data_IF_750189942881
#
_entry.id   IF_750189942881
#
_cell.length_a   1.000
_cell.length_b   1.000
_cell.length_c   1.000
_cell.angle_alpha   90.00
_cell.angle_beta   90.00
_cell.angle_gamma   90.00
#
_symmetry.space_group_name_H-M   'P 1'
#
loop_
_entity.id
_entity.type
_entity.pdbx_description
1 polymer ?
#
# COMPACT_ATOMS: atom_id res chain seq x y z
N UNK A 1 -36.79 -0.05 -7.98
CA UNK A 1 -35.60 0.33 -7.87
C UNK A 1 -34.79 0.18 -7.48
N UNK A 2 -33.29 0.09 -8.26
CA UNK A 2 -31.93 -0.53 -7.87
C UNK A 2 -31.99 0.26 -6.64
N UNK A 3 -31.81 -0.23 -5.74
CA UNK A 3 -30.91 0.69 -4.49
C UNK A 3 -29.58 0.89 -4.85
N UNK A 4 -29.05 2.38 -4.60
CA UNK A 4 -27.52 2.44 -5.16
C UNK A 4 -26.25 2.25 -4.26
N UNK A 5 -24.64 2.49 -4.86
CA UNK A 5 -23.98 2.21 -4.19
C UNK A 5 -24.01 2.75 -2.88
N UNK A 6 -23.91 4.06 -2.98
CA UNK A 6 -24.19 4.83 -1.67
C UNK A 6 -25.73 4.96 -0.71
N UNK A 7 -26.19 3.91 -0.54
CA UNK A 7 -27.45 3.35 -0.18
C UNK A 7 -27.33 2.31 0.35
N UNK A 8 -26.98 1.46 -0.37
CA UNK A 8 -26.52 0.26 0.44
C UNK A 8 -24.90 0.41 1.64
N UNK A 9 -24.48 1.05 1.06
CA UNK A 9 -23.52 1.46 2.45
C UNK A 9 -24.06 2.35 3.37
N UNK A 10 -25.25 2.97 3.27
CA UNK A 10 -25.73 3.70 4.49
C UNK A 10 -26.35 2.90 4.61
N UNK A 11 -27.26 1.84 4.44
CA UNK A 11 -27.71 0.79 5.28
C UNK A 11 -27.03 -0.20 5.96
N UNK A 12 -25.46 -0.60 5.43
CA UNK A 12 -24.53 -1.25 6.35
C UNK A 12 -24.21 -0.19 7.62
N UNK A 13 -24.30 0.91 7.07
CA UNK A 13 -23.44 1.86 8.47
C UNK A 13 -24.68 1.99 9.46
N UNK A 14 -25.54 2.31 8.94
CA UNK A 14 -27.20 2.36 9.95
C UNK A 14 -27.37 0.88 10.82
N UNK A 15 -26.72 -0.13 10.18
CA UNK A 15 -27.04 -1.45 10.82
C UNK A 15 -25.65 -1.75 12.13
N UNK A 16 -24.58 -1.32 11.79
CA UNK A 16 -23.92 -1.16 11.90
C UNK A 16 -23.31 -0.19 13.93
N UNK A 17 -24.34 0.29 13.48
CA UNK A 17 -24.46 1.13 14.34
C UNK A 17 -25.39 0.57 16.05
N UNK A 18 -25.26 1.45 17.53
CA UNK A 18 -25.95 1.06 18.31
C UNK A 18 -27.70 1.73 17.63
N UNK A 19 -28.31 0.81 18.69
CA UNK A 19 -29.87 1.64 18.52
C UNK A 19 -29.76 2.72 18.60
N UNK A 20 -29.41 3.34 19.69
CA UNK A 20 -29.66 4.86 20.23
C UNK A 20 -28.73 5.41 19.90
N UNK A 21 -27.77 5.49 18.98
CA UNK A 21 -27.25 6.45 18.01
C UNK A 21 -28.09 7.00 16.89
N UNK A 22 -27.72 8.98 16.58
CA UNK A 22 -28.25 9.41 15.72
C UNK A 22 -28.42 8.27 14.11
N UNK A 23 -29.63 9.33 13.67
CA UNK A 23 -29.64 8.54 12.21
C UNK A 23 -28.03 9.18 11.38
N UNK A 24 -27.14 8.15 11.00
CA UNK A 24 -26.03 8.72 10.19
C UNK A 24 -26.22 9.75 8.77
N UNK A 25 -27.31 9.42 8.04
CA UNK A 25 -27.95 10.69 7.59
C UNK A 25 -28.35 11.83 8.08
N UNK A 26 -28.21 13.24 7.35
CA UNK A 26 -28.71 14.61 7.62
C UNK A 26 -29.45 15.09 6.60
N UNK A 27 -30.96 14.75 7.35
CA UNK A 27 -32.26 14.76 6.46
C UNK A 27 -33.27 15.69 6.92
N UNK A 28 -33.62 16.57 6.83
CA UNK A 28 -32.56 17.42 5.12
C UNK A 28 -31.32 18.06 5.08
N UNK A 29 -30.64 17.80 3.99
CA UNK A 29 -29.51 18.04 3.95
C UNK A 29 -29.16 19.65 4.27
N UNK A 30 -28.47 20.22 5.12
CA UNK A 30 -28.27 21.57 5.81
C UNK A 30 -28.44 22.93 4.18
N UNK A 31 -29.32 23.88 4.50
CA UNK A 31 -29.04 24.68 2.81
C UNK A 31 -28.11 25.02 2.46
N UNK A 32 -27.11 25.50 2.57
CA UNK A 32 -26.15 25.62 1.84
C UNK A 32 -25.81 24.41 0.95
N UNK A 33 -25.91 23.14 1.22
CA UNK A 33 -25.83 22.38 0.14
C UNK A 33 -26.94 22.00 -0.38
N UNK A 34 -28.26 22.48 -0.14
CA UNK A 34 -29.21 22.20 -1.17
C UNK A 34 -29.43 23.52 -2.14
N UNK A 35 -29.25 24.60 -1.80
CA UNK A 35 -28.44 25.83 -2.61
C UNK A 35 -27.48 25.50 -3.52
N UNK A 36 -26.39 25.14 -3.33
CA UNK A 36 -24.90 24.76 -4.43
C UNK A 36 -25.81 23.24 -5.49
N UNK A 37 -26.69 22.34 -4.53
CA UNK A 37 -27.47 21.30 -5.49
C UNK A 37 -28.15 21.41 -6.28
N UNK A 38 -29.09 22.89 -6.07
CA UNK A 38 -29.86 23.36 -7.11
C UNK A 38 -29.17 24.03 -8.14
N UNK A 39 -28.01 25.25 -7.86
CA UNK A 39 -27.08 25.68 -8.90
C UNK A 39 -26.76 24.44 -9.90
N UNK A 40 -25.69 23.58 -9.23
CA UNK A 40 -25.45 22.29 -10.19
C UNK A 40 -26.35 21.66 -11.32
N UNK A 41 -28.15 21.84 -10.67
CA UNK A 41 -28.99 21.13 -11.41
C UNK A 41 -29.66 22.02 -12.34
N UNK A 42 -29.47 23.67 -12.27
CA UNK A 42 -29.88 24.37 -12.89
C UNK A 42 -28.32 24.59 -14.08
N UNK A 43 -27.06 24.63 -13.63
CA UNK A 43 -26.03 24.72 -14.61
C UNK A 43 -26.13 23.06 -15.81
N UNK A 44 -27.14 22.46 -15.59
CA UNK A 44 -27.43 21.26 -16.26
C UNK A 44 -26.30 19.92 -16.06
N UNK A 45 -26.08 19.97 -14.62
CA UNK A 45 -24.72 18.65 -14.20
C UNK A 45 -26.01 17.56 -13.78
N UNK A 46 -25.77 16.68 -13.95
CA UNK A 46 -26.33 15.41 -14.40
C UNK A 46 -25.68 14.80 -12.95
N UNK A 47 -26.79 14.73 -11.71
CA UNK A 47 -26.80 14.45 -10.15
C UNK A 47 -28.47 13.86 -10.36
N UNK A 48 -28.15 12.78 -9.51
CA UNK A 48 -29.31 12.03 -9.15
C UNK A 48 -29.90 12.49 -6.92
N UNK A 49 -28.83 11.73 -6.51
CA UNK A 49 -29.15 11.79 -4.95
C UNK A 49 -28.25 12.40 -4.38
N UNK A 50 -28.14 13.15 -3.35
CA UNK A 50 -27.85 13.55 -2.65
C UNK A 50 -27.57 13.19 -0.95
N UNK A 51 -26.29 12.76 -0.16
CA UNK A 51 -26.19 12.27 1.07
C UNK A 51 -25.01 13.05 1.61
N UNK A 52 -25.87 13.69 2.80
CA UNK A 52 -25.18 14.60 3.42
C UNK A 52 -24.99 13.42 4.93
N UNK A 53 -23.82 13.31 5.36
CA UNK A 53 -23.67 12.08 6.38
C UNK A 53 -23.07 12.71 7.70
N UNK A 54 -22.96 11.85 8.74
CA UNK A 54 -22.64 12.43 10.46
C UNK A 54 -21.40 11.09 10.06
N UNK A 55 -21.17 10.27 9.73
CA UNK A 55 -20.19 9.46 9.79
C UNK A 55 -19.76 9.15 8.04
N UNK A 56 -18.49 9.19 7.53
CA UNK A 56 -17.82 8.96 6.78
C UNK A 56 -18.81 7.29 5.98
N UNK A 57 -18.98 7.01 4.98
CA UNK A 57 -19.11 5.72 4.11
C UNK A 57 -18.05 5.07 3.63
N UNK A 58 -17.38 5.31 3.61
CA UNK A 58 -15.62 5.21 3.16
C UNK A 58 -14.83 5.71 4.69
N UNK A 59 -14.07 5.21 5.28
CA UNK A 59 -12.97 5.62 6.23
C UNK A 59 -11.87 6.61 5.51
N UNK A 60 -11.73 6.52 4.38
CA UNK A 60 -10.48 7.21 3.27
C UNK A 60 -10.99 8.45 2.66
N UNK A 61 -12.04 8.76 2.57
CA UNK A 61 -12.43 9.85 1.93
C UNK A 61 -13.89 10.80 2.50
N UNK A 62 -13.60 12.07 2.11
CA UNK A 62 -14.63 13.11 2.75
C UNK A 62 -15.96 13.21 2.05
N UNK A 63 -15.54 12.78 0.88
CA UNK A 63 -17.13 12.27 -0.52
C UNK A 63 -16.65 11.76 -1.47
N UNK A 64 -17.75 10.91 -1.36
CA UNK A 64 -17.65 10.80 -3.31
C UNK A 64 -18.56 11.32 -4.63
N UNK A 65 -18.24 11.51 -5.75
CA UNK A 65 -19.51 10.59 -6.82
C UNK A 65 -19.31 9.56 -7.06
N UNK A 66 -20.66 9.16 -7.53
CA UNK A 66 -21.07 7.68 -8.14
C UNK A 66 -20.95 8.20 -9.84
N UNK A 67 -20.07 7.44 -10.55
CA UNK A 67 -20.42 7.58 -12.34
C UNK A 67 -21.80 6.88 -12.36
N UNK A 68 -22.03 5.78 -11.92
CA UNK A 68 -23.01 4.65 -12.25
C UNK A 68 -24.65 5.33 -11.96
N UNK A 69 -24.59 5.82 -10.88
CA UNK A 69 -26.36 6.25 -10.03
C UNK A 69 -25.90 7.62 -10.21
N UNK A 70 -25.15 8.70 -10.14
CA UNK A 70 -24.74 9.90 -10.24
C UNK A 70 -25.50 10.83 -9.01
N UNK A 71 -25.04 9.88 -7.85
CA UNK A 71 -25.44 9.90 -6.31
C UNK A 71 -24.07 11.02 -6.44
N UNK A 72 -24.04 11.25 -4.88
CA UNK A 72 -22.88 12.01 -4.51
C UNK A 72 -23.28 11.33 -2.89
N UNK A 73 -22.39 11.25 -2.24
CA UNK A 73 -22.40 11.43 -0.83
C UNK A 73 -21.18 12.59 0.01
N UNK A 74 -21.48 13.37 0.65
CA UNK A 74 -20.63 13.95 1.85
C UNK A 74 -20.50 14.03 3.18
N UNK A 75 -19.26 13.79 3.87
CA UNK A 75 -19.03 13.87 5.24
C UNK A 75 -19.08 15.47 5.87
N UNK A 76 -20.19 15.12 6.83
CA UNK A 76 -20.43 16.48 7.39
C UNK A 76 -20.25 16.17 9.34
N UNK A 77 -19.05 16.39 9.76
CA UNK A 77 -19.36 16.30 11.18
C UNK A 77 -18.99 17.45 11.92
N UNK A 78 -19.75 17.27 13.37
CA UNK A 78 -20.13 18.79 14.35
C UNK A 78 -18.45 19.39 13.92
N UNK A 79 -17.83 18.89 14.45
CA UNK A 79 -16.48 19.71 14.16
C UNK A 79 -15.63 20.27 13.40
N UNK A 80 -16.06 19.75 12.04
CA UNK A 80 -15.67 20.30 10.82
C UNK A 80 -16.16 21.36 10.57
N UNK A 81 -15.13 22.41 9.99
CA UNK A 81 -15.40 23.44 9.44
C UNK A 81 -16.54 23.32 8.46
N UNK A 82 -17.78 24.26 8.27
CA UNK A 82 -18.75 23.90 6.74
C UNK A 82 -18.20 24.32 5.75
N UNK A 83 -17.08 25.79 5.29
CA UNK A 83 -16.64 25.67 4.34
C UNK A 83 -16.09 24.31 3.88
N UNK A 84 -14.98 23.74 4.71
CA UNK A 84 -14.12 22.74 4.04
C UNK A 84 -15.42 21.16 3.43
N UNK A 85 -16.26 21.54 4.34
CA UNK A 85 -16.86 20.44 3.63
C UNK A 85 -17.75 20.52 2.38
N UNK A 86 -18.35 22.20 2.67
CA UNK A 86 -18.69 22.45 1.20
C UNK A 86 -17.54 22.91 0.16
N UNK A 87 -16.32 22.79 0.02
CA UNK A 87 -15.04 22.51 -0.84
C UNK A 87 -15.40 21.12 -1.57
N UNK A 88 -15.42 20.37 -0.40
CA UNK A 88 -15.70 18.60 -0.57
C UNK A 88 -16.26 18.92 -1.79
N UNK A 89 -17.53 19.07 -1.22
CA UNK A 89 -18.88 19.21 -2.00
C UNK A 89 -18.73 19.35 -3.27
N UNK A 90 -18.17 20.69 -3.47
CA UNK A 90 -18.06 21.51 -5.09
C UNK A 90 -17.40 20.31 -5.84
N UNK A 91 -15.91 20.15 -5.21
CA UNK A 91 -14.97 18.77 -5.75
C UNK A 91 -15.99 17.77 -6.32
N UNK A 92 -16.75 17.23 -5.61
CA UNK A 92 -17.62 15.64 -6.24
C UNK A 92 -18.51 16.62 -7.17
N UNK A 93 -19.49 17.70 -6.75
CA UNK A 93 -19.94 18.13 -8.08
C UNK A 93 -18.69 18.47 -9.71
N UNK A 94 -17.76 18.93 -9.03
CA UNK A 94 -16.76 18.97 -10.71
C UNK A 94 -16.79 17.81 -11.24
N UNK A 95 -16.59 16.80 -10.38
CA UNK A 95 -16.62 15.22 -11.06
C UNK A 95 -17.92 14.98 -11.69
N UNK A 96 -19.11 15.35 -11.24
CA UNK A 96 -20.56 14.83 -12.44
C UNK A 96 -20.37 15.31 -12.98
N UNK A 97 -20.06 17.10 -13.13
CA UNK A 97 -19.55 17.70 -14.15
C UNK A 97 -19.29 17.26 -15.58
N UNK A 98 -17.82 16.08 -15.27
CA UNK A 98 -17.20 16.00 -16.55
C UNK A 98 -16.78 14.56 -15.55
N UNK A 99 -17.46 13.51 -15.66
CA UNK A 99 -17.37 12.16 -15.06
C UNK A 99 -15.94 11.38 -15.64
N UNK A 100 -15.40 10.63 -14.24
CA UNK A 100 -14.25 10.69 -14.83
C UNK A 100 -14.13 9.39 -15.78
N UNK A 101 -13.12 8.84 -16.40
CA UNK A 101 -12.93 8.09 -17.25
C UNK A 101 -11.95 7.19 -16.55
N UNK A 102 -12.80 5.95 -16.07
CA UNK A 102 -12.27 4.92 -15.53
C UNK A 102 -11.66 3.86 -16.42
N UNK A 103 -10.89 2.84 -16.31
CA UNK A 103 -9.63 2.93 -15.62
C UNK A 103 -8.72 3.92 -15.91
N UNK A 104 -7.91 4.98 -15.04
CA UNK A 104 -6.62 5.39 -15.73
C UNK A 104 -5.38 4.41 -16.32
N UNK A 105 -4.47 4.86 -16.82
CA UNK A 105 -3.48 4.05 -17.05
C UNK A 105 -2.22 4.33 -16.27
N UNK A 106 -1.93 5.27 -15.49
CA UNK A 106 -1.20 6.06 -14.68
C UNK A 106 -1.71 7.01 -13.28
N UNK A 107 -1.11 6.99 -11.98
CA UNK A 107 -1.15 8.34 -11.22
C UNK A 107 -1.03 9.20 -11.43
N UNK A 108 -0.41 9.64 -12.47
CA UNK A 108 0.52 10.81 -13.10
C UNK A 108 -1.17 11.28 -14.14
N UNK A 109 -1.50 10.33 -14.80
CA UNK A 109 -3.25 10.57 -15.40
C UNK A 109 -4.30 10.77 -14.49
N UNK A 110 -4.47 9.89 -13.72
CA UNK A 110 -5.41 9.91 -12.66
C UNK A 110 -4.92 11.62 -12.08
N UNK A 111 -3.74 11.91 -11.39
CA UNK A 111 -3.98 13.19 -10.44
C UNK A 111 -3.85 14.35 -11.72
N UNK A 112 -3.80 14.31 -13.17
CA UNK A 112 -3.81 15.35 -14.08
C UNK A 112 -5.26 15.49 -13.89
N UNK A 113 -6.51 14.91 -13.73
CA UNK A 113 -7.68 14.78 -13.67
C UNK A 113 -7.88 15.26 -12.32
N UNK A 114 -7.70 14.96 -11.42
CA UNK A 114 -7.85 15.46 -9.60
C UNK A 114 -7.67 16.86 -9.74
N UNK A 115 -6.35 17.63 -10.75
CA UNK A 115 -6.02 18.80 -10.63
C UNK A 115 -7.06 19.32 -11.65
N UNK A 116 -7.24 18.76 -12.22
CA UNK A 116 -8.49 19.81 -13.07
C UNK A 116 -9.89 19.56 -12.52
N UNK A 117 -10.13 18.71 -11.86
CA UNK A 117 -11.14 19.10 -11.10
C UNK A 117 -11.28 19.52 -9.51
N UNK A 118 -10.35 20.06 -9.57
CA UNK A 118 -10.26 21.13 -8.21
C UNK A 118 -10.34 22.29 -9.23
N UNK A 119 -9.52 22.68 -9.85
CA UNK A 119 -10.01 24.07 -11.11
C UNK A 119 -10.80 23.82 -11.43
N UNK A 120 -11.90 22.91 -11.74
CA UNK A 120 -13.38 22.89 -12.12
C UNK A 120 -14.55 23.71 -10.74
N UNK A 121 -13.79 23.15 -9.90
CA UNK A 121 -14.61 22.98 -8.74
C UNK A 121 -14.13 24.93 -7.93
N UNK A 122 -13.36 25.39 -8.02
CA UNK A 122 -12.79 26.60 -8.01
C UNK A 122 -13.98 27.49 -8.62
N UNK A 123 -13.71 27.44 -10.36
CA UNK A 123 -14.51 28.20 -11.51
C UNK A 123 -15.60 27.49 -10.91
N UNK A 124 -16.11 26.74 -10.44
CA UNK A 124 -17.97 26.19 -9.92
C UNK A 124 -18.20 27.57 -9.11
N UNK A 125 -17.32 27.54 -8.01
CA UNK A 125 -17.60 28.21 -6.53
C UNK A 125 -17.40 30.24 -7.24
N UNK A 126 -16.68 30.02 -8.25
CA UNK A 126 -16.17 31.92 -8.82
C UNK A 126 -18.02 32.14 -8.70
N UNK A 127 -18.27 31.48 -10.32
CA UNK A 127 -19.58 31.45 -11.09
C UNK A 127 -20.77 31.36 -10.19
N UNK A 128 -20.89 30.54 -9.61
CA UNK A 128 -21.90 30.44 -8.05
C UNK A 128 -22.31 31.45 -7.11
N UNK A 129 -21.33 32.59 -6.89
CA UNK A 129 -21.01 33.70 -6.13
C UNK A 129 -21.00 33.11 -4.84
N UNK A 130 -19.93 31.83 -4.95
CA UNK A 130 -19.62 31.42 -3.71
C UNK A 130 -18.07 31.14 -3.69
N UNK A 131 -17.10 31.93 -4.13
CA UNK A 131 -15.66 32.60 -4.25
C UNK A 131 -15.24 32.28 -2.37
N UNK A 132 -15.85 33.16 -1.89
CA UNK A 132 -14.74 32.94 -0.75
C UNK A 132 -14.83 31.74 0.11
N UNK A 133 -15.44 30.28 -0.38
CA UNK A 133 -14.74 29.27 -0.26
C UNK A 133 -13.01 28.51 -0.57
N UNK A 134 -12.86 29.45 -1.74
CA UNK A 134 -11.61 29.10 -1.90
C UNK A 134 -10.33 30.70 -1.89
N UNK A 135 -10.12 31.13 -0.62
CA UNK A 135 -9.04 31.94 -0.71
C UNK A 135 -7.84 31.52 -1.38
N UNK A 136 -7.07 32.26 -1.40
CA UNK A 136 -5.44 31.89 -2.33
C UNK A 136 -5.17 30.97 -1.65
N UNK A 137 -4.95 31.22 0.16
CA UNK A 137 -4.40 30.47 1.12
C UNK A 137 -4.87 28.93 0.99
N UNK A 138 -5.98 28.74 0.68
CA UNK A 138 -6.90 27.61 0.51
C UNK A 138 -6.71 27.16 -0.67
N UNK A 139 -6.42 27.58 -2.17
CA UNK A 139 -5.93 27.11 -3.32
C UNK A 139 -4.66 26.92 -3.34
N UNK A 140 -3.62 27.25 -2.65
CA UNK A 140 -2.50 26.97 -2.61
C UNK A 140 -2.08 25.41 -1.70
N UNK A 141 -2.92 25.58 -0.61
CA UNK A 141 -3.01 24.75 0.30
C UNK A 141 -3.18 23.52 -0.56
N UNK A 142 -4.48 23.15 -1.19
CA UNK A 142 -4.86 22.02 -1.67
C UNK A 142 -4.12 21.92 -3.24
N UNK A 143 -3.35 22.94 -3.36
CA UNK A 143 -2.60 22.32 -4.76
C UNK A 143 -1.34 21.84 -4.16
N UNK A 144 -0.82 21.98 -2.71
CA UNK A 144 0.49 20.95 -2.41
C UNK A 144 -0.38 19.86 -1.76
N UNK A 145 -1.55 19.63 -0.87
CA UNK A 145 -2.04 18.46 -0.42
C UNK A 145 -2.27 17.61 -1.98
N UNK A 146 -2.59 18.08 -2.72
CA UNK A 146 -3.19 16.99 -4.42
C UNK A 146 -1.48 16.41 -4.86
N UNK A 147 -0.10 17.65 -4.81
CA UNK A 147 0.63 16.82 -5.43
C UNK A 147 1.33 16.14 -4.10
N UNK A 148 1.20 16.53 -2.60
CA UNK A 148 1.81 14.97 -1.68
C UNK A 148 1.44 13.89 -2.04
N UNK A 149 0.01 14.03 -2.23
CA UNK A 149 -0.45 12.75 -2.76
C UNK A 149 0.15 12.08 -3.77
N UNK A 150 0.31 12.65 -4.72
CA UNK A 150 0.90 12.15 -5.96
C UNK A 150 2.15 11.59 -5.59
N UNK A 151 2.87 12.13 -5.38
CA UNK A 151 4.58 12.16 -4.46
C UNK A 151 4.43 10.69 -3.86
N UNK A 152 3.83 10.69 -2.66
CA UNK A 152 3.70 9.37 -1.35
C UNK A 152 3.16 8.32 -2.78
N UNK A 153 1.99 8.42 -3.69
CA UNK A 153 2.11 7.33 -4.47
C UNK A 153 3.01 6.51 -5.28
N UNK A 154 3.64 7.76 -6.03
CA UNK A 154 5.06 7.60 -6.72
C UNK A 154 5.89 6.81 -6.35
N UNK A 155 6.43 7.29 -4.90
CA UNK A 155 7.22 6.70 -3.88
C UNK A 155 6.70 5.01 -3.31
N UNK A 156 5.24 4.99 -3.03
CA UNK A 156 4.71 4.07 -2.87
C UNK A 156 5.12 2.79 -4.62
N UNK A 157 4.56 3.27 -5.17
CA UNK A 157 4.80 2.31 -6.20
C UNK A 157 6.31 1.69 -6.77
N UNK A 158 7.39 2.62 -6.61
CA UNK A 158 8.98 2.71 -6.84
C UNK A 158 9.37 1.98 -5.74
N UNK A 159 8.53 1.71 -4.62
CA UNK A 159 8.89 1.17 -3.41
C UNK A 159 8.40 -0.21 -3.39
N UNK A 160 7.26 -0.27 -3.94
CA UNK A 160 6.79 -1.55 -4.25
C UNK A 160 7.67 -2.40 -5.75
N UNK A 161 8.03 -1.22 -6.34
CA UNK A 161 8.78 -2.29 -7.68
C UNK A 161 7.42 -2.95 -8.77
N UNK A 162 6.07 -2.28 -8.65
CA UNK A 162 5.32 -2.18 -9.29
C UNK A 162 4.33 -0.54 -9.81
N UNK A 163 3.88 -0.89 -10.88
CA UNK A 163 2.66 -0.21 -11.50
C UNK A 163 1.31 -0.49 -11.09
N UNK A 164 1.11 -1.25 -11.33
CA UNK A 164 -0.23 -1.97 -10.68
C UNK A 164 -0.72 -0.67 -9.85
N UNK A 165 -1.87 0.08 -10.19
CA UNK A 165 -2.43 0.85 -9.18
C UNK A 165 -3.18 0.73 -7.74
N UNK A 166 -3.73 -0.61 -8.46
CA UNK A 166 -4.57 -1.53 -7.21
C UNK A 166 -3.46 -1.64 -6.15
N UNK A 167 -2.51 -2.71 -6.49
CA UNK A 167 -1.08 -2.87 -5.56
C UNK A 167 -0.99 -1.51 -4.45
N UNK A 168 -0.53 -0.84 -5.45
CA UNK A 168 -0.06 0.41 -4.88
C UNK A 168 -0.93 0.86 -4.04
N UNK A 169 -2.10 1.16 -4.34
CA UNK A 169 -2.99 1.83 -3.45
C UNK A 169 -3.39 1.09 -1.86
N UNK A 170 -3.52 0.02 -2.34
CA UNK A 170 -3.16 -1.42 -1.34
C UNK A 170 -1.78 -0.70 0.00
N UNK A 171 -0.65 -1.25 -0.79
CA UNK A 171 0.27 -1.25 -0.48
C UNK A 171 0.69 0.50 0.22
N UNK A 172 -0.27 1.50 -0.01
CA UNK A 172 0.61 2.59 0.74
C UNK A 172 -1.10 2.89 1.74
N UNK A 173 -2.24 2.17 1.79
CA UNK A 173 -3.38 2.07 3.06
C UNK A 173 -1.89 1.22 3.88
N UNK A 174 -1.58 0.12 4.02
CA UNK A 174 -1.13 -0.60 5.25
C UNK A 174 -0.08 0.51 5.65
N UNK A 175 1.24 0.92 4.82
CA UNK A 175 2.19 1.38 5.47
C UNK A 175 1.52 2.68 5.79
N UNK A 176 0.36 3.35 5.77
CA UNK A 176 -0.42 4.28 6.45
C UNK A 176 -0.72 3.57 8.46
N UNK A 177 -1.24 2.44 8.07
CA UNK A 177 -1.68 1.96 9.31
C UNK A 177 -0.36 1.61 10.11
N UNK A 178 0.40 1.32 9.97
CA UNK A 178 1.75 0.69 10.73
C UNK A 178 2.31 2.16 11.07
N UNK A 179 2.41 3.30 10.10
CA UNK A 179 2.81 4.37 10.37
C UNK A 179 2.39 4.76 11.71
N UNK A 180 0.91 5.14 11.45
CA UNK A 180 -0.16 5.39 12.45
C UNK A 180 0.05 4.64 13.80
N UNK A 181 0.23 3.38 14.03
CA UNK A 181 0.23 2.40 15.04
C UNK A 181 1.61 2.67 15.72
N UNK A 182 2.74 3.27 15.08
CA UNK A 182 4.06 3.64 15.47
C UNK A 182 4.21 5.09 16.04
N UNK A 183 3.33 5.92 15.78
CA UNK A 183 2.88 7.56 16.28
C UNK A 183 3.96 8.05 14.98
N UNK A 184 4.00 7.77 14.26
CA UNK A 184 4.37 8.63 13.13
C UNK A 184 3.38 9.84 12.47
N UNK A 185 4.29 11.01 11.95
CA UNK A 185 3.12 12.20 11.63
C UNK A 185 3.00 11.84 10.46
N UNK A 186 2.09 12.50 9.47
CA UNK A 186 2.23 12.46 7.76
C UNK A 186 2.93 12.91 7.51
N UNK A 187 3.90 13.99 7.97
CA UNK A 187 5.36 14.64 7.24
C UNK A 187 6.16 13.96 7.42
N UNK A 188 6.47 13.04 8.49
CA UNK A 188 7.59 12.07 8.67
C UNK A 188 7.70 11.00 7.89
N UNK A 189 6.09 10.43 7.84
CA UNK A 189 5.85 9.22 6.34
C UNK A 189 5.91 9.56 5.02
N UNK A 190 5.69 11.31 4.83
CA UNK A 190 5.98 11.66 4.09
C UNK A 190 7.30 11.68 3.33
N UNK A 191 8.42 12.16 4.37
CA UNK A 191 9.70 12.28 4.27
C UNK A 191 10.63 10.57 3.78
N UNK A 192 10.10 10.49 4.76
CA UNK A 192 10.22 8.81 4.72
C UNK A 192 10.13 7.83 3.10
N UNK A 193 8.74 8.05 2.77
CA UNK A 193 8.50 7.82 1.34
C UNK A 193 9.02 8.25 0.49
N UNK A 194 9.33 9.56 0.45
CA UNK A 194 9.97 10.50 -0.82
C UNK A 194 11.32 10.42 -0.84
N UNK A 195 11.99 10.11 0.15
CA UNK A 195 13.15 9.65 0.64
C UNK A 195 13.98 10.95 1.25
N UNK A 196 13.56 12.09 1.27
CA UNK A 196 14.17 13.15 2.11
C UNK A 196 14.43 12.69 3.51
N UNK A 197 13.86 11.91 3.98
CA UNK A 197 14.66 11.35 5.29
C UNK A 197 15.76 10.65 5.20
N UNK A 198 16.82 11.02 5.34
CA UNK A 198 17.94 10.10 5.55
C UNK A 198 18.04 8.95 6.36
N UNK A 199 17.35 8.89 7.41
CA UNK A 199 17.75 8.07 8.34
C UNK A 199 17.61 6.80 7.86
N UNK A 200 18.51 5.40 7.95
CA UNK A 200 18.58 4.31 7.27
C UNK A 200 17.26 4.05 7.98
N UNK A 201 17.12 3.74 9.06
CA UNK A 201 16.25 2.96 10.18
C UNK A 201 14.73 3.04 9.29
N UNK A 202 14.82 4.15 9.26
CA UNK A 202 12.92 4.74 8.99
C UNK A 202 13.34 4.49 7.42
N UNK A 203 13.88 4.51 6.92
CA UNK A 203 14.14 3.97 4.94
C UNK A 203 13.83 2.19 5.04
N UNK A 204 14.68 1.47 6.04
CA UNK A 204 14.62 -0.03 5.72
C UNK A 204 13.11 -0.26 6.68
N UNK A 205 12.61 0.27 7.15
CA UNK A 205 11.26 -0.13 7.93
C UNK A 205 9.89 0.43 6.95
N UNK A 206 10.08 1.73 6.02
CA UNK A 206 9.17 1.77 4.97
C UNK A 206 9.50 0.79 3.94
N UNK A 207 10.70 0.29 3.60
CA UNK A 207 10.83 -1.39 2.53
C UNK A 207 10.48 -2.37 3.00
N UNK A 208 9.87 -2.46 4.54
CA UNK A 208 9.42 -3.64 5.52
C UNK A 208 7.80 -3.93 4.86
N UNK A 209 7.06 -2.37 5.50
CA UNK A 209 5.62 -2.48 5.12
C UNK A 209 5.42 -2.37 3.89
N UNK A 210 5.74 -1.83 3.12
CA UNK A 210 5.51 -2.31 1.32
C UNK A 210 4.39 -3.48 0.99
N UNK A 211 5.31 -4.49 1.47
CA UNK A 211 4.61 -5.89 1.23
C UNK A 211 3.49 -6.55 2.27
N UNK A 212 2.95 -5.83 2.88
CA UNK A 212 2.08 -5.82 3.88
C UNK A 212 0.89 -6.54 3.74
N UNK A 213 0.58 -5.92 2.54
CA UNK A 213 -1.17 -6.07 1.87
C UNK A 213 -1.54 -6.79 0.53
N UNK A 214 -0.20 -7.72 0.40
CA UNK A 214 -0.35 -8.63 -0.76
C UNK A 214 -1.20 -10.04 -0.42
N UNK A 215 -1.15 -10.44 0.48
CA UNK A 215 -2.11 -11.47 0.91
C UNK A 215 -2.96 -11.76 2.44
N UNK A 216 -4.26 -12.05 2.55
CA UNK A 216 -4.38 -12.36 3.63
C UNK A 216 -4.58 -13.53 4.82
N UNK A 217 -3.21 -14.65 4.33
CA UNK A 217 -2.71 -15.49 5.55
C UNK A 217 -1.25 -15.46 4.25
N UNK A 218 -0.58 -15.31 5.15
CA UNK A 218 1.23 -15.77 5.21
C UNK A 218 0.62 -16.63 6.45
N UNK A 219 1.31 -18.11 6.10
CA UNK A 219 1.41 -19.01 7.08
C UNK A 219 3.57 -19.46 6.93
N UNK A 220 4.31 -18.76 7.81
CA UNK A 220 5.85 -18.64 7.91
C UNK A 220 5.60 -20.54 8.66
N UNK A 221 5.15 -21.07 7.88
CA UNK A 221 5.38 -22.72 8.54
C UNK A 221 6.83 -23.03 8.46
N UNK A 222 7.72 -22.84 10.32
CA UNK A 222 8.46 -23.13 10.79
C UNK A 222 8.33 -25.58 10.87
N UNK A 223 9.05 -25.94 10.77
CA UNK A 223 8.68 -27.33 11.23
C UNK A 223 9.21 -26.88 12.86
N UNK A 224 8.89 -27.73 13.54
CA UNK A 224 8.03 -27.58 15.23
C UNK A 224 9.42 -27.67 15.89
N UNK A 225 10.21 -27.00 15.63
CA UNK A 225 11.66 -26.93 16.60
C UNK A 225 12.00 -25.34 16.58
N UNK A 226 11.99 -24.45 17.11
CA UNK A 226 11.75 -23.21 17.69
C UNK A 226 11.86 -22.67 16.35
N UNK A 227 11.26 -20.76 16.90
CA UNK A 227 11.54 -19.75 16.05
C UNK A 227 13.03 -19.61 15.79
N UNK A 228 13.21 -20.10 14.27
CA UNK A 228 14.60 -19.29 13.69
C UNK A 228 14.93 -17.87 13.91
N UNK A 229 15.70 -17.49 14.55
CA UNK A 229 15.93 -16.10 14.85
C UNK A 229 16.54 -15.56 13.22
N UNK A 230 15.63 -14.34 12.88
CA UNK A 230 16.35 -14.02 11.45
C UNK A 230 17.58 -14.21 11.09
N UNK A 231 18.23 -13.61 12.36
CA UNK A 231 19.81 -14.19 12.21
C UNK A 231 20.33 -15.69 11.96
N UNK A 232 19.77 -16.73 11.67
CA UNK A 232 20.00 -17.78 11.40
C UNK A 232 18.90 -18.04 10.31
N UNK A 233 18.21 -17.36 9.57
CA UNK A 233 17.62 -17.84 8.26
C UNK A 233 18.06 -17.01 7.23
N UNK A 234 18.62 -15.80 7.56
CA UNK A 234 19.56 -15.18 6.61
C UNK A 234 21.03 -14.94 6.67
N UNK A 235 21.69 -15.66 7.72
CA UNK A 235 22.61 -15.05 8.49
C UNK A 235 22.59 -13.96 8.87
N UNK A 236 23.20 -13.17 10.24
CA UNK A 236 22.80 -12.36 10.77
C UNK A 236 23.67 -11.09 9.76
N UNK A 237 22.27 -10.37 10.05
CA UNK A 237 22.61 -9.04 9.37
C UNK A 237 23.64 -8.12 10.26
N UNK A 238 23.86 -8.88 11.75
CA UNK A 238 25.06 -8.21 12.24
C UNK A 238 26.17 -8.58 11.73
N UNK A 239 26.42 -9.00 9.99
CA UNK A 239 27.41 -8.31 9.44
C UNK A 239 27.62 -7.10 9.09
N UNK A 240 27.11 -6.75 9.21
CA UNK A 240 26.50 -5.08 8.90
C UNK A 240 26.74 -4.32 9.77
N UNK A 241 27.84 -4.21 10.33
CA UNK A 241 28.89 -3.80 11.58
C UNK A 241 29.35 -2.11 11.14
N UNK A 242 29.00 -1.94 9.45
CA UNK A 242 29.35 -0.70 9.20
C UNK A 242 27.86 0.24 8.51
N UNK A 243 27.57 0.99 9.12
CA UNK A 243 26.20 2.16 9.22
C UNK A 243 26.19 2.60 7.85
N UNK A 244 27.77 2.91 7.16
CA UNK A 244 27.82 3.32 5.57
C UNK A 244 27.20 2.17 4.62
N UNK A 245 27.66 1.06 4.70
CA UNK A 245 27.47 -0.18 4.34
C UNK A 245 25.70 -0.30 4.08
N UNK A 246 24.83 -0.27 4.91
CA UNK A 246 23.72 -0.86 5.21
C UNK A 246 22.72 0.51 4.49
N UNK A 247 23.66 1.94 4.47
CA UNK A 247 22.93 3.36 3.75
C UNK A 247 23.12 2.40 2.50
N UNK A 248 24.06 2.07 1.87
CA UNK A 248 24.24 1.98 0.59
C UNK A 248 23.63 0.49 -0.37
N UNK A 249 23.57 -0.37 0.42
CA UNK A 249 22.49 -1.48 0.45
C UNK A 249 21.41 -0.96 0.34
N UNK A 250 20.57 0.02 1.34
CA UNK A 250 19.47 0.31 1.31
C UNK A 250 18.73 1.20 0.17
N UNK A 251 19.93 2.29 -0.11
CA UNK A 251 20.13 2.95 -1.22
C UNK A 251 19.80 2.07 -2.90
N UNK A 252 20.69 1.06 -2.80
CA UNK A 252 20.95 -0.14 -4.25
C UNK A 252 19.38 -0.74 -4.18
N UNK A 253 19.06 -1.41 -2.92
CA UNK A 253 17.75 -1.66 -3.16
C UNK A 253 16.30 -0.32 -3.86
N UNK A 254 16.68 0.42 -3.47
CA UNK A 254 15.41 1.49 -3.72
C UNK A 254 15.20 1.74 -4.93
N UNK A 255 16.69 1.90 -5.90
CA UNK A 255 17.20 2.29 -7.42
C UNK A 255 16.57 0.98 -7.98
N UNK A 256 16.85 -0.30 -7.02
CA UNK A 256 16.50 -1.32 -8.30
C UNK A 256 14.86 -1.51 -8.11
N UNK A 257 14.61 -1.39 -7.17
CA UNK A 257 13.06 -1.51 -7.01
C UNK A 257 11.68 -0.16 -8.22
N UNK A 258 12.52 0.95 -7.88
CA UNK A 258 12.14 1.85 -8.68
C UNK A 258 12.30 1.22 -10.27
N UNK A 259 13.41 0.62 -10.73
CA UNK A 259 13.77 0.43 -11.70
C UNK A 259 13.09 -0.93 -12.08
N UNK A 260 12.51 -1.73 -11.27
CA UNK A 260 11.34 -2.88 -11.63
C UNK A 260 10.36 -2.27 -11.92
N UNK A 261 9.84 -1.16 -11.24
CA UNK A 261 8.42 -0.68 -11.71
C UNK A 261 8.58 0.30 -12.82
N UNK A 262 9.39 0.53 -13.38
CA UNK A 262 9.51 1.63 -14.73
C UNK A 262 9.57 0.60 -15.79
N UNK A 263 9.93 -0.96 -15.34
CA UNK A 263 10.53 -1.64 -16.21
C UNK A 263 9.31 -3.09 -16.39
N UNK A 264 8.38 -3.19 -15.55
CA UNK A 264 7.88 -4.07 -15.05
C UNK A 264 6.92 -4.90 -16.11
N UNK A 265 6.45 -4.19 -16.79
CA UNK A 265 5.91 -4.86 -18.44
C UNK A 265 7.14 -5.72 -19.04
N UNK A 266 8.16 -5.30 -19.46
CA UNK A 266 9.37 -5.84 -20.20
C UNK A 266 9.78 -6.66 -19.34
N UNK A 267 10.06 -6.79 -17.65
CA UNK A 267 10.40 -7.62 -17.13
C UNK A 267 9.62 -8.83 -17.05
N UNK A 268 8.18 -8.71 -17.08
CA UNK A 268 7.35 -9.84 -17.09
C UNK A 268 7.19 -10.56 -17.92
N UNK A 269 7.52 -9.95 -19.28
CA UNK A 269 7.56 -10.41 -20.71
C UNK A 269 8.14 -11.23 -20.86
N UNK A 270 10.05 -10.57 -19.71
CA UNK A 270 11.10 -11.52 -20.26
C UNK A 270 11.42 -12.54 -19.31
N UNK A 271 10.39 -12.73 -18.27
CA UNK A 271 10.35 -13.62 -17.52
C UNK A 271 9.75 -14.30 -17.49
N UNK A 272 8.38 -14.64 -18.38
CA UNK A 272 7.32 -15.39 -18.60
C UNK A 272 8.29 -16.33 -19.69
N UNK A 273 9.06 -15.87 -20.51
CA UNK A 273 10.25 -16.74 -21.52
C UNK A 273 10.79 -17.92 -20.46
N UNK A 274 11.05 -17.52 -19.36
CA UNK A 274 12.09 -18.43 -18.38
C UNK A 274 11.53 -19.99 -18.36
N UNK A 275 12.70 -20.44 -18.12
CA UNK A 275 12.24 -22.17 -18.45
C UNK A 275 12.12 -22.52 -17.19
N UNK A 276 11.46 -23.46 -16.60
CA UNK A 276 11.03 -23.93 -15.69
C UNK A 276 11.92 -25.68 -15.88
N UNK A 277 12.38 -26.11 -14.51
CA UNK A 277 12.34 -27.60 -15.04
C UNK A 277 11.89 -28.51 -13.79
N UNK A 278 10.90 -29.52 -13.69
CA UNK A 278 10.40 -30.32 -13.18
C UNK A 278 11.80 -31.38 -12.23
N UNK A 279 11.75 -31.03 -11.41
CA UNK A 279 12.51 -31.75 -10.62
C UNK A 279 11.84 -32.69 -9.11
N UNK A 280 11.32 -33.45 -8.56
CA UNK A 280 11.18 -34.18 -7.77
C UNK A 280 11.79 -34.52 -6.68
N UNK A 281 11.59 -33.86 -5.38
CA UNK A 281 12.52 -33.83 -4.05
C UNK A 281 11.74 -34.89 -2.89
N UNK A 282 11.48 -36.18 -2.76
CA UNK A 282 10.70 -36.70 -1.95
C UNK A 282 9.14 -37.10 -2.49
N UNK A 283 8.32 -36.69 -2.04
CA UNK A 283 6.82 -36.62 -2.67
C UNK A 283 6.76 -35.67 -3.47
N UNK A 284 6.64 -34.78 -3.04
CA UNK A 284 7.01 -33.34 -4.00
C UNK A 284 7.82 -32.78 -4.69
N UNK A 285 6.82 -32.46 -6.22
CA UNK A 285 7.72 -31.93 -7.81
C UNK A 285 7.34 -30.45 -7.74
N UNK A 286 8.72 -29.56 -7.60
CA UNK A 286 8.99 -28.44 -7.96
C UNK A 286 9.28 -27.94 -8.92
N UNK A 287 8.85 -27.01 -9.51
CA UNK A 287 9.39 -26.53 -10.66
C UNK A 287 10.42 -25.21 -10.38
N UNK A 288 11.31 -25.60 -11.16
CA UNK A 288 12.99 -24.97 -10.48
C UNK A 288 13.52 -24.25 -11.53
N UNK A 289 13.91 -23.35 -10.98
CA UNK A 289 15.31 -22.10 -11.58
C UNK A 289 16.20 -21.43 -11.26
N UNK A 290 16.91 -21.15 -11.57
CA UNK A 290 18.50 -21.06 -11.17
C UNK A 290 18.73 -19.54 -12.06
N UNK A 291 19.86 -18.24 -11.13
CA UNK A 291 20.20 -17.15 -11.29
C UNK A 291 21.54 -16.95 -10.65
N UNK A 292 22.30 -16.26 -11.22
CA UNK A 292 23.55 -15.78 -10.86
C UNK A 292 23.67 -14.50 -10.84
N UNK A 293 23.37 -13.90 -9.71
CA UNK A 293 23.66 -12.08 -9.13
C UNK A 293 25.10 -11.78 -9.12
N UNK A 294 25.58 -11.40 -10.38
CA UNK A 294 26.71 -10.16 -10.17
C UNK A 294 26.82 -9.46 -10.49
N UNK A 295 26.17 -8.76 -10.59
CA UNK A 295 25.33 -7.23 -10.55
C UNK A 295 24.47 -7.04 -10.19
N UNK A 296 23.58 -5.44 -10.77
CA UNK A 296 23.03 -4.56 -10.19
C UNK A 296 21.79 -5.28 -11.10
N UNK A 297 21.60 -5.85 -12.29
CA UNK A 297 21.05 -6.04 -13.35
C UNK A 297 20.11 -7.66 -13.07
N UNK A 298 21.22 -8.48 -12.76
CA UNK A 298 20.84 -9.77 -12.16
C UNK A 298 20.19 -9.66 -11.31
N UNK A 299 20.20 -8.39 -10.06
CA UNK A 299 19.69 -8.23 -8.98
C UNK A 299 17.92 -7.92 -9.22
N UNK A 300 18.00 -6.70 -10.35
CA UNK A 300 16.85 -6.23 -10.49
C UNK A 300 15.64 -7.66 -11.07
N UNK A 301 16.28 -8.69 -12.22
CA UNK A 301 15.68 -9.56 -12.31
C UNK A 301 15.10 -10.93 -11.44
N UNK A 302 16.30 -10.98 -10.92
CA UNK A 302 15.82 -11.78 -9.36
C UNK A 302 14.90 -10.82 -8.73
N UNK A 303 14.78 -9.66 -7.88
CA UNK A 303 13.65 -8.86 -7.01
C UNK A 303 12.53 -9.10 -8.69
N UNK A 304 12.48 -8.65 -9.42
CA UNK A 304 11.07 -9.00 -10.38
C UNK A 304 10.38 -10.52 -10.54
N UNK A 305 11.17 -11.63 -10.61
CA UNK A 305 10.83 -12.62 -10.37
C UNK A 305 9.99 -13.08 -9.51
N UNK A 306 10.87 -12.71 -8.03
CA UNK A 306 9.90 -12.64 -7.27
C UNK A 306 8.65 -12.02 -6.68
N UNK A 307 8.80 -10.89 -7.04
CA UNK A 307 7.28 -10.18 -7.07
C UNK A 307 6.42 -10.31 -8.13
N UNK A 308 6.70 -10.97 -9.40
CA UNK A 308 5.87 -11.52 -10.11
C UNK A 308 5.12 -12.37 -9.76
N UNK A 309 6.04 -13.39 -9.20
CA UNK A 309 5.55 -14.52 -8.53
C UNK A 309 4.59 -14.75 -6.75
N UNK A 310 4.92 -13.74 -6.53
CA UNK A 310 4.18 -13.12 -5.42
C UNK A 310 2.81 -12.42 -6.12
N UNK A 311 2.82 -11.61 -6.96
CA UNK A 311 1.89 -10.43 -7.01
C UNK A 311 0.46 -11.50 -7.91
N UNK A 312 1.23 -12.78 -8.67
CA UNK A 312 0.71 -13.50 -9.66
C UNK A 312 0.10 -14.87 -8.86
N UNK A 313 -0.10 -14.28 -7.38
CA UNK A 313 -0.43 -15.35 -6.55
C UNK A 313 -1.87 -15.09 -6.05
N UNK A 314 -2.78 -14.14 -6.94
CA UNK A 314 -4.00 -14.05 -6.68
C UNK A 314 -4.80 -15.45 -7.08
N UNK A 315 -5.89 -15.73 -5.18
CA UNK A 315 -6.30 -16.73 -5.28
C UNK A 315 -5.66 -17.75 -4.07
N UNK A 316 -4.31 -17.67 -4.41
CA UNK A 316 -3.22 -18.80 -3.15
C UNK A 316 -3.52 -17.62 -2.02
N UNK A 317 -3.23 -18.52 -0.94
CA UNK A 317 -2.19 -18.64 0.47
C UNK A 317 -1.19 -19.15 -0.22
N UNK A 318 -0.15 -18.19 -0.02
CA UNK A 318 1.59 -18.27 -0.24
C UNK A 318 2.64 -18.67 0.94
N UNK A 319 2.92 -19.68 0.95
CA UNK A 319 3.75 -19.94 1.97
C UNK A 319 5.50 -20.04 1.19
N UNK A 320 6.28 -19.09 2.00
CA UNK A 320 7.50 -19.02 1.59
C UNK A 320 8.64 -19.53 2.16
N UNK A 321 9.91 -20.56 1.79
CA UNK A 321 10.63 -20.72 2.36
C UNK A 321 11.75 -20.30 2.41
N UNK A 322 12.71 -19.81 2.88
CA UNK A 322 14.08 -19.39 2.69
C UNK A 322 14.92 -20.14 3.14
N UNK A 323 16.29 -20.43 2.43
CA UNK A 323 17.33 -20.94 2.78
C UNK A 323 18.58 -20.66 2.59
N UNK A 324 19.31 -19.99 3.49
CA UNK A 324 21.19 -19.98 3.24
C UNK A 324 22.34 -20.88 3.00
N UNK A 325 22.91 -21.24 2.37
CA UNK A 325 24.16 -22.46 1.96
C UNK A 325 25.24 -21.97 2.41
N UNK A 326 25.40 -21.23 2.74
CA UNK A 326 26.55 -20.42 3.26
C UNK A 326 27.98 -21.15 3.30
N UNK A 327 27.69 -22.19 4.75
CA UNK A 327 29.00 -22.65 4.96
C UNK A 327 29.17 -24.19 4.41
N UNK A 328 28.34 -24.50 3.14
CA UNK A 328 28.80 -25.64 1.91
C UNK A 328 29.95 -25.05 0.86
N UNK A 329 30.35 -23.36 0.63
CA UNK A 329 31.51 -22.76 -0.04
C UNK A 329 32.42 -22.41 1.22
N UNK A 330 32.62 -22.35 2.36
CA UNK A 330 33.48 -22.00 2.96
C UNK A 330 34.75 -23.01 3.20
N UNK A 331 34.44 -24.13 3.37
CA UNK A 331 35.23 -24.70 3.71
C UNK A 331 36.14 -25.29 2.47
N UNK A 332 35.78 -24.52 1.39
CA UNK A 332 36.69 -24.82 0.26
C UNK A 332 37.73 -24.16 -0.64
N UNK A 333 37.34 -22.46 0.00
CA UNK A 333 38.38 -21.55 -0.61
C UNK A 333 38.89 -20.97 0.61
N UNK A 334 40.03 -21.06 1.54
CA UNK A 334 41.02 -20.00 1.95
C UNK A 334 41.15 -19.29 1.28
N UNK A 335 41.04 -17.70 1.28
CA UNK A 335 41.92 -17.03 0.49
C UNK A 335 41.11 -16.32 -0.58
N UNK A 336 39.84 -16.66 -1.21
CA UNK A 336 38.42 -15.85 -1.59
C UNK A 336 37.47 -15.43 -1.02
N UNK A 337 36.65 -14.50 -0.93
CA UNK A 337 35.41 -14.45 -0.60
C UNK A 337 34.78 -15.09 -0.93
N UNK A 338 33.92 -16.37 -0.31
CA UNK A 338 32.85 -17.41 -0.78
C UNK A 338 32.04 -17.09 -1.32
N UNK A 339 31.57 -18.20 -2.37
CA UNK A 339 29.93 -18.23 -2.54
C UNK A 339 29.18 -17.84 -1.87
N UNK A 340 28.27 -17.22 -2.14
CA UNK A 340 26.71 -17.57 -0.76
C UNK A 340 25.72 -18.45 -2.14
N UNK A 341 24.92 -19.45 -1.64
CA UNK A 341 23.88 -19.90 -2.32
C UNK A 341 22.50 -19.32 -1.61
N UNK A 342 21.62 -19.11 -1.63
CA UNK A 342 20.15 -18.84 -1.41
C UNK A 342 19.50 -20.01 -2.79
N UNK A 343 18.68 -20.17 -1.44
CA UNK A 343 17.07 -21.00 -2.25
C UNK A 343 15.59 -20.24 -1.64
N UNK A 344 14.97 -19.99 -3.02
CA UNK A 344 13.41 -19.74 -2.12
C UNK A 344 12.15 -20.77 -2.54
N UNK A 345 11.67 -20.97 -1.94
CA UNK A 345 10.88 -22.59 -2.02
C UNK A 345 9.51 -21.66 -1.68
N UNK A 346 8.67 -21.68 -2.96
CA UNK A 346 7.10 -21.22 -2.64
C UNK A 346 6.33 -21.68 -3.06
N UNK A 347 4.92 -22.32 -2.04
CA UNK A 347 4.22 -23.36 -2.45
C UNK A 347 2.76 -22.23 -2.08
N UNK A 348 1.70 -22.95 -2.95
CA UNK A 348 0.91 -22.33 -3.19
C UNK A 348 -0.44 -22.90 -2.79
N UNK A 349 -1.24 -22.65 -1.76
CA UNK A 349 -2.31 -23.17 -1.47
C UNK A 349 -3.68 -22.48 -1.90
N UNK A 350 -4.87 -23.15 -2.87
CA UNK A 350 -5.95 -22.29 -2.94
C UNK A 350 -6.67 -21.90 -1.81
N UNK A 351 -7.31 -20.96 -1.73
CA UNK A 351 -7.81 -19.97 -0.63
C UNK A 351 -8.80 -20.88 -0.50
N UNK A 352 -9.76 -21.46 -1.38
CA UNK A 352 -10.93 -22.59 -0.86
C UNK A 352 -10.46 -23.32 -0.22
N UNK A 353 -9.27 -23.97 -0.10
CA UNK A 353 -8.63 -25.49 0.90
C UNK A 353 -8.41 -24.29 2.04
N UNK A 354 -7.69 -23.32 2.37
CA UNK A 354 -7.44 -22.47 3.48
C UNK A 354 -8.92 -22.23 4.64
N UNK A 355 -9.91 -21.33 3.56
CA UNK A 355 -10.91 -21.26 3.90
C UNK A 355 -11.98 -22.55 4.47
N UNK A 356 -12.17 -23.53 3.76
CA UNK A 356 -12.29 -24.89 4.46
C UNK A 356 -12.08 -25.24 5.74
N UNK A 357 -10.73 -25.10 5.97
CA UNK A 357 -9.93 -25.30 7.25
C UNK A 357 -10.41 -24.52 8.11
N UNK A 358 -10.01 -23.03 8.24
CA UNK A 358 -10.51 -22.25 9.37
C UNK A 358 -11.53 -21.12 9.54
N UNK A 359 -12.29 -21.42 8.36
CA UNK A 359 -14.23 -20.96 8.34
C UNK A 359 -14.91 -22.05 7.26
N UNK A 360 -15.15 -22.95 8.13
CA UNK A 360 -15.84 -24.00 7.08
C UNK A 360 -17.14 -23.81 7.09
N UNK A 361 -17.52 -22.77 7.81
CA UNK A 361 -19.12 -22.03 7.37
C UNK A 361 -19.39 -21.26 6.27
N UNK A 362 -18.16 -20.73 5.53
CA UNK A 362 -18.03 -20.59 4.25
C UNK A 362 -18.76 -21.54 3.15
N UNK A 363 -19.43 -20.27 2.45
CA UNK A 363 -20.31 -21.45 0.75
C UNK A 363 -18.62 -21.31 -0.35
N UNK A 364 -18.21 -22.44 -0.13
CA UNK A 364 -16.88 -22.42 -1.46
C UNK A 364 -17.29 -21.98 -2.66
N UNK A 365 -19.11 -22.45 -3.45
CA UNK A 365 -18.93 -21.57 -4.31
C UNK A 365 -19.13 -20.04 -4.78
N UNK A 366 -18.84 -19.43 -3.74
CA UNK A 366 -18.66 -17.86 -3.18
C UNK A 366 -17.24 -17.09 -3.67
N UNK A 367 -16.46 -18.64 -3.62
CA UNK A 367 -14.63 -18.17 -3.87
C UNK A 367 -14.47 -18.47 -5.25
N UNK A 368 -13.39 -17.30 -5.28
CA UNK A 368 -12.88 -17.88 -7.04
C UNK A 368 -12.37 -18.60 -7.21
N UNK A 369 -12.32 -19.92 -8.77
CA UNK A 369 -12.15 -20.73 -8.76
C UNK A 369 -10.21 -20.64 -9.23
N UNK A 370 -9.78 -21.56 -8.49
CA UNK A 370 -8.21 -21.55 -8.71
C UNK A 370 -7.54 -22.77 -8.54
N UNK A 371 -6.74 -23.17 -10.26
CA UNK A 371 -6.23 -23.79 -10.61
C UNK A 371 -5.10 -24.30 -10.07
N UNK A 372 -4.49 -25.73 -9.51
CA UNK A 372 -3.86 -25.77 -9.28
C UNK A 372 -2.49 -25.44 -10.03
N UNK A 373 -1.65 -25.08 -8.67
CA UNK A 373 -0.33 -24.43 -8.99
C UNK A 373 0.58 -25.29 -8.44
N UNK A 374 1.91 -25.37 -9.40
CA UNK A 374 3.14 -25.93 -8.89
C UNK A 374 4.13 -25.13 -7.72
N UNK A 375 4.49 -26.10 -6.68
CA UNK A 375 5.13 -25.22 -5.78
C UNK A 375 6.88 -25.13 -6.88
N UNK A 376 7.06 -23.88 -6.34
CA UNK A 376 8.22 -23.23 -6.76
C UNK A 376 9.42 -23.19 -6.57
N UNK A 377 10.84 -23.40 -6.48
CA UNK A 377 12.30 -23.82 -5.95
C UNK A 377 13.40 -22.80 -6.60
N UNK A 378 13.39 -21.40 -6.45
CA UNK A 378 14.36 -20.67 -7.30
C UNK A 378 15.89 -20.70 -6.44
N UNK A 379 16.94 -20.78 -7.24
CA UNK A 379 18.08 -20.53 -6.49
C UNK A 379 19.23 -19.51 -7.04
N UNK A 380 19.34 -18.59 -6.09
CA UNK A 380 20.18 -17.43 -6.44
C UNK A 380 21.91 -17.50 -5.77
N UNK A 381 22.48 -17.74 -6.74
CA UNK A 381 24.13 -17.55 -6.85
C UNK A 381 24.48 -16.31 -6.88
N UNK A 382 25.10 -16.04 -5.29
CA UNK A 382 26.32 -14.92 -5.46
C UNK A 382 27.72 -15.46 -5.59
N UNK A 383 28.42 -14.95 -6.77
CA UNK A 383 29.82 -16.01 -7.01
C UNK A 383 31.13 -15.22 -6.03
N UNK A 384 31.91 -16.21 -5.99
CA UNK A 384 33.09 -16.05 -4.92
C UNK A 384 34.24 -14.78 -6.38
N UNK A 385 34.86 -14.19 -5.50
CA UNK A 385 36.37 -13.43 -6.45
C UNK A 385 35.51 -12.22 -6.16
N UNK A 386 34.69 -11.99 -6.32
CA UNK A 386 34.46 -10.21 -6.22
C UNK A 386 33.45 -9.34 -4.95
N UNK A 387 33.55 -8.40 -4.59
CA UNK A 387 32.78 -7.90 -3.44
C UNK A 387 31.61 -7.82 -3.77
N UNK A 388 30.85 -8.71 -3.56
CA UNK A 388 29.39 -8.98 -3.60
C UNK A 388 28.35 -8.38 -2.67
N UNK A 389 29.16 -7.73 -1.30
CA UNK A 389 28.05 -7.80 -0.28
C UNK A 389 27.10 -6.76 -0.62
N UNK A 390 27.24 -5.34 -1.33
CA UNK A 390 26.47 -4.54 -1.19
C UNK A 390 25.36 -5.11 -2.21
N UNK A 391 25.13 -6.19 -3.32
CA UNK A 391 24.35 -6.59 -3.79
C UNK A 391 23.75 -7.47 -3.09
N UNK A 392 24.30 -8.61 -2.21
CA UNK A 392 24.04 -9.52 -1.60
C UNK A 392 22.78 -9.36 -0.20
N UNK A 393 23.58 -8.21 0.45
CA UNK A 393 22.86 -7.05 1.65
C UNK A 393 21.40 -6.71 1.11
N UNK A 394 21.46 -5.80 -0.15
CA UNK A 394 19.95 -5.20 -0.90
C UNK A 394 19.19 -6.32 -1.16
N UNK A 395 19.97 -7.66 -1.88
CA UNK A 395 18.93 -8.81 -1.26
C UNK A 395 18.47 -9.13 -0.19
N UNK A 396 19.33 -9.42 0.90
CA UNK A 396 19.06 -9.81 2.20
C UNK A 396 17.81 -8.95 2.68
N UNK A 397 17.78 -7.46 2.57
CA UNK A 397 16.84 -6.79 2.61
C UNK A 397 15.47 -6.83 2.16
N UNK A 398 15.88 -6.76 0.94
CA UNK A 398 14.74 -7.27 -0.14
C UNK A 398 13.26 -8.36 0.69
N UNK A 399 14.60 -9.59 0.61
CA UNK A 399 13.78 -11.06 1.43
C UNK A 399 12.98 -10.62 2.40
N UNK A 400 14.07 -10.28 3.36
CA UNK A 400 13.13 -9.52 4.72
C UNK A 400 12.04 -8.93 4.87
N UNK A 401 12.21 -7.74 3.74
CA UNK A 401 10.59 -7.22 4.00
C UNK A 401 9.54 -8.33 3.50
N UNK A 402 9.47 -9.15 2.76
CA UNK A 402 8.79 -10.09 2.94
C UNK A 402 8.26 -11.40 4.51
N UNK A 403 9.53 -11.53 4.55
CA UNK A 403 9.44 -12.25 5.81
C UNK A 403 8.50 -11.39 6.97
N UNK A 404 8.85 -10.30 7.50
CA UNK A 404 7.97 -9.16 8.38
C UNK A 404 7.17 -8.82 7.97
N UNK A 405 6.21 -9.60 6.97
CA UNK A 405 5.25 -9.01 6.76
C UNK A 405 4.38 -10.07 6.81
N UNK A 406 4.74 -11.30 6.64
CA UNK A 406 4.33 -12.50 7.23
C UNK A 406 3.48 -12.74 8.61
N UNK A 407 4.54 -11.90 9.67
CA UNK A 407 4.10 -12.16 10.82
C UNK A 407 2.99 -11.20 11.09
N UNK A 408 2.82 -9.59 10.55
CA UNK A 408 1.63 -8.77 10.31
C UNK A 408 0.30 -9.24 10.03
N UNK A 409 0.32 -10.09 8.84
CA UNK A 409 -0.83 -10.69 8.16
C UNK A 409 -1.46 -11.86 9.38
N UNK A 410 -0.86 -12.71 10.10
CA UNK A 410 -1.03 -13.54 11.23
C UNK A 410 -2.31 -12.97 12.29
N UNK A 411 -1.36 -11.91 12.81
CA UNK A 411 -2.41 -10.88 13.49
C UNK A 411 -2.78 -10.12 13.56
N UNK A 412 -3.03 -9.58 12.24
CA UNK A 412 -3.88 -8.26 11.63
C UNK A 412 -5.28 -8.88 11.56
N UNK A 413 -5.69 -10.42 11.05
CA UNK A 413 -6.73 -10.83 10.22
C UNK A 413 -7.91 -11.26 11.60
N UNK A 414 -7.29 -11.62 12.72
CA UNK A 414 -7.66 -12.56 13.53
C UNK A 414 -8.04 -11.30 15.13
N UNK A 415 -7.64 -10.05 15.17
CA UNK A 415 -7.45 -8.98 16.25
C UNK A 415 -7.37 -8.01 16.10
N UNK A 416 -8.11 -7.45 14.82
CA UNK A 416 -8.38 -5.63 14.87
C UNK A 416 -9.38 -5.79 14.97
N UNK A 417 -9.38 -5.61 16.86
CA UNK A 417 -10.52 -4.78 16.94
C UNK A 417 -10.59 -3.20 16.35
N UNK A 418 -11.05 -2.51 15.67
CA UNK A 418 -11.72 -1.20 15.10
C UNK A 418 -11.53 -0.38 16.47
N UNK A 419 -9.93 0.14 16.66
CA UNK A 419 -10.40 1.51 17.62
C UNK A 419 -11.58 2.68 17.08
N UNK A 420 -12.02 3.04 17.98
CA UNK A 420 -12.55 4.62 17.41
C UNK A 420 -11.65 5.46 17.21
N UNK A 421 -11.38 6.34 16.23
CA UNK A 421 -9.99 7.28 15.59
C UNK A 421 -10.36 8.10 16.60
N UNK A 422 -10.18 8.38 17.78
CA UNK A 422 -9.86 9.68 18.51
C UNK A 422 -8.46 10.21 18.70
N UNK A 423 -7.76 11.23 17.81
CA UNK A 423 -7.44 12.46 18.48
C UNK A 423 -7.44 13.28 17.19
N UNK A 424 -8.17 14.22 17.53
CA UNK A 424 -8.72 16.01 17.18
C UNK A 424 -7.64 16.65 18.10
N UNK A 425 -6.87 17.57 17.14
CA UNK A 425 -6.34 18.80 17.69
C UNK A 425 -5.03 18.64 18.02
N UNK A 426 -4.04 19.22 16.70
CA UNK A 426 -2.92 20.00 17.28
C UNK A 426 -3.15 21.81 18.07
N UNK A 427 -3.06 21.50 19.23
CA UNK A 427 -3.35 22.62 19.86
C UNK A 427 -2.04 23.15 20.50
N UNK A 428 -1.57 24.21 19.72
CA UNK A 428 -0.97 24.91 19.72
C UNK A 428 -1.05 25.59 21.35
N UNK A 429 0.51 24.86 22.34
CA UNK A 429 0.75 25.55 23.27
C UNK A 429 2.06 25.91 22.72
N UNK A 430 2.19 28.03 23.29
CA UNK A 430 2.94 28.72 23.24
C UNK A 430 3.85 28.69 24.29
N UNK A 431 5.12 28.53 23.75
CA UNK A 431 5.62 28.62 24.81
C UNK A 431 6.28 30.16 25.47
N UNK A 432 5.67 30.45 26.40
CA UNK A 432 5.96 31.79 26.94
C UNK A 432 7.71 31.64 27.34
N UNK A 433 8.42 32.97 27.60
CA UNK A 433 9.55 33.06 28.06
C UNK A 433 9.35 33.21 29.69
N UNK A 434 10.25 32.47 30.33
CA UNK A 434 9.94 33.03 31.53
C UNK A 434 11.90 32.96 32.39
N UNK A 435 12.18 34.09 32.31
CA UNK A 435 13.15 34.66 33.44
C UNK A 435 14.55 34.06 33.44
N UNK A 436 15.34 34.87 32.67
CA UNK A 436 16.69 35.18 33.78
C UNK A 436 16.27 35.96 35.22
N UNK A 437 17.25 35.28 35.98
CA UNK A 437 17.69 36.29 36.90
C UNK A 437 18.19 35.07 37.57
N UNK A 438 19.66 34.79 38.42
CA UNK A 438 20.57 35.81 38.76
C UNK A 438 20.15 35.90 40.14
N UNK A 439 21.41 34.82 40.52
CA UNK A 439 21.75 35.08 42.04
C UNK A 439 23.30 34.17 41.46
#
# INVERSE_FOLDING_TARGET
MHNSTFTRQLQVLRASLPPEAPDPLIDPPPDAFLHLWECARTAGIVVSELFVVRLPLDAHAAGAYSVEHHDIWIWSAPEMPEEQVLRTFLHELAHAQCPPKLPYASFEEEWAEERATWQRAIAMAHRWGVAHLFPEETIAELQEEVEACLQQRLAASAILGSTDMERTEQALRQIRLEAHARGWTSQLLHNVLTGTCADPGYLGQVLTFDRCVLHACWETAHEPEADPDPDTLFGPLSHLHDAAQLIHAVGMLQRTLASCARQEEALRARLARRSWHRTTSGSVSFEQSRQVIHDETALQEAIALVNQLCFGARGYALRMHWQGYETLFARHDQGRQPAHLYCLQLIFTPWTEVLTTIAPWMDTAELPPCAPRHPRAIWFLFPSGQDMTPLEVAWQLFVLSWANCAQISYEGLFHTPMPPLQDSGESQKTIAPEGMEGA
#
